data_IF_220429534422
#
_entry.id   IF_220429534422
#
_cell.length_a   1.000
_cell.length_b   1.000
_cell.length_c   1.000
_cell.angle_alpha   90.00
_cell.angle_beta   90.00
_cell.angle_gamma   90.00
#
_symmetry.space_group_name_H-M   'P 1'
#
loop_
_entity.id
_entity.type
_entity.pdbx_description
1 polymer ?
#
# COMPACT_ATOMS: atom_id res chain seq x y z
N UNK A 1 12.52 -3.12 11.35
CA UNK A 1 12.05 -3.66 9.92
C UNK A 1 12.14 -2.96 9.25
N UNK A 2 13.05 -2.76 8.30
CA UNK A 2 13.54 -2.47 7.17
C UNK A 2 12.76 -2.85 5.71
N UNK A 3 12.04 -1.81 4.95
CA UNK A 3 11.14 -1.83 3.83
C UNK A 3 12.00 -2.02 3.05
N UNK A 4 11.38 -3.08 2.06
CA UNK A 4 11.87 -3.33 0.56
C UNK A 4 11.36 -2.58 -0.32
N UNK A 5 11.94 -2.88 -1.74
CA UNK A 5 10.97 -2.67 -3.01
C UNK A 5 10.46 -3.99 -3.33
N UNK A 6 8.78 -3.49 -3.28
CA UNK A 6 7.68 -4.74 -3.82
C UNK A 6 7.27 -5.01 -2.50
N UNK A 7 7.75 -4.61 -1.01
CA UNK A 7 6.73 -4.85 0.13
C UNK A 7 5.36 -3.92 -0.57
N UNK A 8 4.11 -5.08 0.36
CA UNK A 8 3.26 -3.94 0.28
C UNK A 8 3.22 -4.09 1.94
N UNK A 9 2.65 -2.24 1.99
CA UNK A 9 2.00 -1.81 2.78
C UNK A 9 1.41 -0.70 2.87
N UNK A 10 0.46 -0.07 4.57
CA UNK A 10 -0.36 0.65 4.31
C UNK A 10 -0.06 1.60 5.62
N UNK A 11 -0.65 3.25 5.27
CA UNK A 11 -0.52 3.64 6.14
C UNK A 11 -1.05 3.38 7.99
N UNK A 12 -0.67 3.71 9.04
CA UNK A 12 -0.87 3.39 10.10
C UNK A 12 -2.45 3.95 10.58
N UNK A 13 -2.88 4.88 10.06
CA UNK A 13 -4.09 5.76 10.26
C UNK A 13 -5.19 5.05 8.95
N UNK A 14 -4.92 3.88 8.65
CA UNK A 14 -5.96 3.43 7.39
C UNK A 14 -5.05 3.89 5.98
N UNK A 15 -6.40 3.56 5.34
CA UNK A 15 -6.34 3.96 3.74
C UNK A 15 -5.66 3.02 2.47
N UNK A 16 -5.97 3.00 1.73
CA UNK A 16 -5.12 1.99 0.21
C UNK A 16 -4.40 0.99 1.01
N UNK A 17 -3.92 0.19 0.60
CA UNK A 17 -2.43 -0.90 0.35
C UNK A 17 -1.87 -0.61 -0.57
N UNK A 18 -0.78 -0.53 -0.72
CA UNK A 18 0.64 0.14 -1.95
C UNK A 18 1.37 -0.79 -1.60
N UNK A 19 2.40 -0.56 -2.46
CA UNK A 19 3.49 -1.23 -3.26
C UNK A 19 4.72 -0.07 -2.74
N UNK A 20 5.79 -0.76 -2.31
CA UNK A 20 7.05 0.17 -1.86
C UNK A 20 7.61 0.54 -3.11
N UNK A 21 7.87 1.05 -3.74
CA UNK A 21 8.42 1.22 -5.33
C UNK A 21 9.85 1.98 -5.14
N UNK A 22 10.35 2.49 -4.12
CA UNK A 22 11.52 3.55 -4.02
C UNK A 22 11.98 3.49 -2.53
N UNK A 23 13.30 3.61 -2.39
CA UNK A 23 13.61 4.28 -0.66
C UNK A 23 14.72 5.18 -0.53
N UNK A 24 14.29 6.11 -0.43
CA UNK A 24 15.19 7.36 0.55
C UNK A 24 15.84 7.45 1.47
N UNK A 25 16.94 6.62 2.12
CA UNK A 25 18.00 6.23 3.17
C UNK A 25 16.38 5.49 3.72
N UNK A 26 16.65 5.14 5.49
CA UNK A 26 16.04 4.26 6.24
C UNK A 26 14.52 4.87 6.79
N UNK A 27 14.63 6.03 6.76
CA UNK A 27 13.23 6.78 7.27
C UNK A 27 12.27 7.21 5.95
N UNK A 28 12.20 7.30 4.73
CA UNK A 28 11.68 7.62 4.02
C UNK A 28 11.32 6.74 2.66
N UNK A 29 10.11 6.45 1.83
CA UNK A 29 9.76 5.20 0.64
C UNK A 29 8.92 6.03 0.32
N UNK A 30 8.56 5.81 -1.21
CA UNK A 30 7.69 5.98 -2.07
C UNK A 30 7.13 4.76 -2.38
N UNK A 31 5.61 4.90 -1.97
CA UNK A 31 4.91 4.15 -2.19
C UNK A 31 3.91 4.05 -3.27
N UNK A 32 3.59 3.16 -4.00
CA UNK A 32 2.05 3.44 -5.27
C UNK A 32 0.85 2.31 -4.81
N UNK A 33 -0.57 3.15 -5.37
CA UNK A 33 -1.51 2.04 -5.19
C UNK A 33 -2.44 2.94 -6.34
N UNK A 34 -3.46 1.92 -6.71
CA UNK A 34 -4.59 2.29 -7.73
C UNK A 34 -5.67 2.63 -6.92
N UNK A 35 -5.65 3.66 -7.26
CA UNK A 35 -8.02 4.32 -7.05
C UNK A 35 -8.64 3.40 -8.28
N UNK A 36 -9.61 2.79 -7.03
CA UNK A 36 -10.77 1.64 -8.07
C UNK A 36 -11.50 2.34 -9.31
N UNK A 37 -11.74 3.70 -9.03
CA UNK A 37 -12.71 4.41 -9.43
C UNK A 37 -11.89 4.64 -10.86
N UNK A 38 -10.53 4.62 -11.36
CA UNK A 38 -10.05 4.87 -12.72
C UNK A 38 -8.97 4.44 -13.02
N UNK A 39 -8.72 3.40 -12.14
CA UNK A 39 -7.20 2.52 -12.51
C UNK A 39 -6.07 3.80 -12.20
N UNK A 40 -6.47 4.94 -12.07
CA UNK A 40 -5.15 5.72 -11.98
C UNK A 40 -3.49 5.32 -10.63
N UNK A 41 -2.54 4.94 -11.32
CA UNK A 41 -1.32 4.94 -10.80
C UNK A 41 -1.04 6.17 -9.96
N UNK A 42 -1.26 6.19 -8.94
CA UNK A 42 -0.92 7.24 -8.02
C UNK A 42 0.28 6.84 -6.96
N UNK A 43 1.74 7.73 -6.57
CA UNK A 43 2.53 7.21 -5.75
C UNK A 43 3.01 8.50 -4.69
N UNK A 44 3.16 8.29 -4.07
CA UNK A 44 3.78 9.46 -2.83
C UNK A 44 4.92 9.16 -1.85
N UNK A 45 5.82 10.16 -1.22
CA UNK A 45 6.68 9.48 -0.31
C UNK A 45 5.69 10.06 0.94
N UNK A 46 6.56 8.86 1.83
CA UNK A 46 5.78 8.17 3.12
C UNK A 46 6.91 7.83 4.32
N UNK A 47 6.66 8.40 5.51
CA UNK A 47 8.30 8.16 6.43
C UNK A 47 7.66 6.58 6.57
N UNK A 48 8.84 6.00 6.85
CA UNK A 48 8.48 4.57 7.39
C UNK A 48 8.02 4.41 8.32
N UNK A 49 8.19 5.53 9.50
CA UNK A 49 7.36 5.72 10.73
C UNK A 49 6.07 5.17 10.90
N UNK A 50 5.45 6.05 9.36
CA UNK A 50 3.58 6.20 9.13
C UNK A 50 3.21 4.97 8.74
N UNK A 51 3.67 3.73 8.56
CA UNK A 51 3.78 2.56 7.38
C UNK A 51 3.81 1.57 8.47
N UNK A 52 2.95 0.50 7.69
CA UNK A 52 3.10 -0.95 8.33
C UNK A 52 2.65 -1.80 7.69
N UNK A 53 3.92 -3.22 7.92
CA UNK A 53 3.33 -4.22 6.83
C UNK A 53 1.91 -4.53 6.54
N UNK A 54 1.46 -4.60 5.24
CA UNK A 54 0.03 -5.44 4.69
C UNK A 54 0.68 -6.72 4.42
N UNK A 55 0.63 -7.77 5.20
CA UNK A 55 1.00 -9.20 5.25
C UNK A 55 0.15 -9.67 4.94
N UNK A 56 -1.21 -9.58 5.28
CA UNK A 56 -2.46 -10.30 4.91
C UNK A 56 -2.60 -10.59 3.79
N UNK A 57 -2.30 -11.58 2.39
CA UNK A 57 -3.06 -11.81 1.24
C UNK A 57 -4.69 -12.31 1.07
N UNK A 58 -5.02 -12.70 2.25
CA UNK A 58 -6.02 -12.88 3.33
C UNK A 58 -7.20 -11.55 2.77
N UNK A 59 -6.79 -10.39 3.90
CA UNK A 59 -7.39 -9.35 3.63
C UNK A 59 -7.28 -8.60 2.45
N UNK A 60 -6.05 -9.09 1.96
CA UNK A 60 -6.46 -8.32 -0.14
C UNK A 60 -7.57 -8.98 -0.77
N UNK A 61 -7.62 -10.18 -0.56
CA UNK A 61 -8.58 -11.12 -1.35
C UNK A 61 -10.19 -11.17 -0.41
N UNK A 62 -10.03 -10.12 0.77
CA UNK A 62 -11.54 -10.04 1.44
C UNK A 62 -11.71 -8.68 0.63
N UNK A 63 -11.42 -8.00 0.87
CA UNK A 63 -11.10 -6.29 0.21
C UNK A 63 -11.54 -6.55 -1.50
N UNK A 64 -10.67 -7.24 -2.22
CA UNK A 64 -11.35 -7.20 -3.77
C UNK A 64 -12.28 -8.05 -3.69
N UNK A 65 -12.78 -9.40 -2.83
CA UNK A 65 -14.02 -9.69 -3.09
C UNK A 65 -15.44 -9.07 -2.60
N UNK A 66 -14.95 -7.90 -1.55
CA UNK A 66 -16.11 -7.34 -0.88
C UNK A 66 -16.31 -6.21 -1.79
N UNK A 67 -15.34 -5.30 -2.70
CA UNK A 67 -16.08 -4.31 -4.13
C UNK A 67 -16.46 -4.97 -5.19
N UNK A 68 -16.37 -6.39 -5.23
CA UNK A 68 -16.76 -6.87 -6.51
C UNK A 68 -17.86 -7.60 -6.54
N UNK A 69 -18.51 -7.77 -4.88
CA UNK A 69 -19.57 -8.03 -4.63
C UNK A 69 -21.19 -6.88 -5.12
N UNK A 70 -20.68 -5.54 -5.11
CA UNK A 70 -21.67 -4.32 -4.94
C UNK A 70 -22.06 -3.91 -6.71
N UNK A 71 -21.89 -5.45 -7.82
CA UNK A 71 -22.16 -4.60 -9.40
C UNK A 71 -22.73 -5.53 -10.08
#
# INVERSE_FOLDING_TARGET
MSFEIGDLVRLKSGGPVMTVEALAGEDMLSATWFVPSDLNKLNAWFSAKSLSPATNKDEIWQQIMSETREN
#
